data_IF_052305853877
#
_entry.id   IF_052305853877
#
_cell.length_a   1.000
_cell.length_b   1.000
_cell.length_c   1.000
_cell.angle_alpha   90.00
_cell.angle_beta   90.00
_cell.angle_gamma   90.00
#
_symmetry.space_group_name_H-M   'P 1'
#
loop_
_entity.id
_entity.type
_entity.pdbx_description
1 polymer ?
#
# COMPACT_ATOMS: atom_id res chain seq x y z
N UNK A 1 -20.06 -38.65 46.63
CA UNK A 1 -18.47 -38.41 46.18
C UNK A 1 -19.13 -38.21 44.36
N UNK A 2 -19.10 -37.35 43.85
CA UNK A 2 -18.85 -37.73 42.18
C UNK A 2 -17.86 -37.11 41.58
N UNK A 3 -17.74 -38.17 40.60
CA UNK A 3 -16.34 -38.16 39.78
C UNK A 3 -16.31 -36.57 38.78
N UNK A 4 -14.91 -35.23 39.01
CA UNK A 4 -14.82 -34.64 38.50
C UNK A 4 -14.35 -34.55 37.21
N UNK A 5 -15.34 -34.93 36.06
CA UNK A 5 -14.56 -34.95 35.10
C UNK A 5 -13.79 -33.98 34.58
N UNK A 6 -12.32 -33.78 34.50
CA UNK A 6 -11.57 -32.60 33.79
C UNK A 6 -12.04 -32.30 32.26
N UNK A 7 -12.49 -31.52 31.40
CA UNK A 7 -12.10 -31.03 30.34
C UNK A 7 -10.51 -30.51 30.26
N UNK A 8 -9.97 -31.53 29.41
CA UNK A 8 -8.88 -30.75 29.33
C UNK A 8 -9.02 -30.25 28.30
N UNK A 9 -9.10 -28.74 28.53
CA UNK A 9 -8.95 -27.59 27.22
C UNK A 9 -7.37 -27.43 26.72
N UNK A 10 -7.14 -28.01 25.73
CA UNK A 10 -6.00 -27.92 25.01
C UNK A 10 -5.90 -26.47 24.48
N UNK A 11 -5.58 -25.62 25.07
CA UNK A 11 -4.91 -24.47 24.45
C UNK A 11 -4.10 -24.65 23.49
N UNK A 12 -4.37 -24.35 22.61
CA UNK A 12 -3.28 -24.64 21.30
C UNK A 12 -2.38 -23.27 21.54
N UNK A 13 -1.25 -23.01 21.64
CA UNK A 13 -0.51 -21.75 21.82
C UNK A 13 -0.63 -21.24 20.30
N UNK A 14 -1.25 -20.01 20.01
CA UNK A 14 -1.67 -19.35 18.45
C UNK A 14 -0.35 -19.09 18.27
N UNK A 15 0.54 -19.85 17.08
CA UNK A 15 1.56 -19.53 16.44
C UNK A 15 1.76 -17.63 16.20
N UNK A 16 2.29 -17.21 16.85
CA UNK A 16 1.94 -15.42 16.39
C UNK A 16 3.79 -15.44 15.51
N UNK A 17 3.17 -16.36 14.26
CA UNK A 17 4.56 -16.03 13.31
C UNK A 17 4.89 -14.44 13.34
N UNK A 18 6.00 -14.08 13.59
CA UNK A 18 6.26 -13.12 13.81
C UNK A 18 6.37 -12.62 12.05
N UNK A 19 5.31 -11.44 12.18
CA UNK A 19 4.51 -10.45 11.17
C UNK A 19 6.43 -10.15 10.61
N UNK A 20 6.72 -10.26 9.25
CA UNK A 20 7.93 -10.51 8.68
C UNK A 20 7.95 -8.91 8.57
N UNK A 21 8.65 -8.14 9.13
CA UNK A 21 9.25 -6.93 8.47
C UNK A 21 8.88 -6.11 7.32
N UNK A 22 8.76 -4.93 7.08
CA UNK A 22 8.08 -4.46 5.90
C UNK A 22 9.59 -3.95 5.02
N UNK A 23 8.85 -3.53 3.60
CA UNK A 23 10.38 -3.47 2.71
C UNK A 23 11.15 -4.64 2.51
N UNK A 24 11.04 -5.82 2.32
CA UNK A 24 11.75 -7.10 2.28
C UNK A 24 11.75 -7.28 0.87
N UNK A 25 12.70 -8.00 0.34
CA UNK A 25 12.19 -8.24 -1.20
C UNK A 25 11.66 -9.25 -1.38
N UNK A 26 11.48 -10.38 -0.44
CA UNK A 26 10.33 -11.22 -0.72
C UNK A 26 8.80 -10.44 -0.79
N UNK A 27 8.73 -9.80 0.22
CA UNK A 27 6.95 -8.68 0.24
C UNK A 27 7.15 -7.94 -1.19
N UNK A 28 8.09 -7.39 -1.91
CA UNK A 28 8.13 -6.84 -2.76
C UNK A 28 8.13 -7.82 -4.50
N UNK A 29 8.83 -9.10 -3.96
CA UNK A 29 8.30 -10.07 -4.94
C UNK A 29 6.45 -10.45 -5.10
N UNK A 30 6.35 -10.45 -3.98
CA UNK A 30 5.06 -10.79 -4.02
C UNK A 30 4.04 -9.73 -4.62
N UNK A 31 4.30 -8.60 -4.24
CA UNK A 31 3.51 -7.46 -4.78
C UNK A 31 3.94 -7.35 -6.30
N UNK A 32 4.97 -7.46 -6.88
CA UNK A 32 5.42 -7.58 -8.63
C UNK A 32 4.68 -8.23 -9.21
N UNK A 33 5.17 -9.97 -8.50
CA UNK A 33 4.38 -11.12 -9.16
C UNK A 33 2.69 -11.19 -9.26
N UNK A 34 2.15 -10.23 -8.21
CA UNK A 34 0.50 -10.08 -8.49
C UNK A 34 -0.04 -8.91 -8.99
N UNK A 35 1.20 -7.86 -9.25
CA UNK A 35 1.01 -6.89 -10.29
C UNK A 35 0.79 -7.32 -11.76
N UNK A 36 1.62 -8.23 -11.90
CA UNK A 36 2.11 -8.86 -13.27
C UNK A 36 1.12 -9.78 -13.95
N UNK A 37 0.75 -10.64 -12.62
CA UNK A 37 -0.70 -11.63 -12.95
C UNK A 37 -2.18 -10.69 -13.49
N UNK A 38 -2.57 -9.39 -12.80
CA UNK A 38 -3.37 -8.54 -13.39
C UNK A 38 -3.30 -8.25 -14.85
N UNK A 39 -1.53 -7.71 -14.94
CA UNK A 39 -1.53 -7.39 -16.24
C UNK A 39 -1.86 -8.22 -17.06
N UNK A 40 -0.94 -10.03 -17.24
CA UNK A 40 -1.29 -11.08 -18.11
C UNK A 40 -3.08 -11.38 -18.29
N UNK A 41 -3.78 -11.22 -17.03
CA UNK A 41 -4.92 -11.01 -17.37
C UNK A 41 -5.71 -10.28 -18.25
N UNK A 42 -5.62 -9.30 -18.48
CA UNK A 42 -6.58 -7.88 -19.07
C UNK A 42 -5.87 -7.50 -20.04
N UNK A 43 -4.72 -7.74 -20.30
CA UNK A 43 -3.90 -7.23 -21.38
C UNK A 43 -4.46 -8.33 -22.37
N UNK A 44 -4.42 -7.41 -23.84
CA UNK A 44 -4.86 -7.99 -25.15
C UNK A 44 -3.89 -8.10 -26.00
N UNK A 45 -2.85 -7.53 -26.12
CA UNK A 45 -1.52 -7.85 -26.47
C UNK A 45 -0.34 -6.88 -25.27
N UNK A 46 0.90 -7.54 -25.70
CA UNK A 46 1.85 -6.91 -24.54
C UNK A 46 1.78 -5.46 -24.54
N UNK A 47 1.45 -4.65 -23.30
CA UNK A 47 1.13 -3.05 -23.31
C UNK A 47 -0.23 -2.91 -23.90
N UNK A 48 -0.78 -3.20 -24.49
CA UNK A 48 -2.11 -3.23 -24.68
C UNK A 48 -3.21 -3.73 -24.28
N UNK A 49 -4.20 -2.87 -23.74
CA UNK A 49 -5.49 -3.34 -22.74
C UNK A 49 -6.54 -2.25 -23.41
N UNK A 50 -7.36 -3.07 -24.10
CA UNK A 50 -8.80 -2.98 -24.01
C UNK A 50 -9.58 -2.05 -23.51
N UNK A 51 -10.07 -0.90 -23.51
CA UNK A 51 -11.02 -0.17 -22.76
C UNK A 51 -11.90 -0.84 -21.77
N UNK A 52 -12.55 -1.65 -22.36
CA UNK A 52 -13.65 -2.23 -21.69
C UNK A 52 -12.78 -3.59 -20.60
N UNK A 53 -11.82 -3.20 -20.25
CA UNK A 53 -10.90 -4.29 -19.32
C UNK A 53 -9.96 -3.22 -18.38
N UNK A 54 -9.91 -2.17 -18.93
CA UNK A 54 -9.23 -1.25 -18.11
C UNK A 54 -9.97 -0.72 -16.58
N UNK A 55 -11.08 -0.91 -16.71
CA UNK A 55 -11.23 -0.84 -15.20
C UNK A 55 -11.29 -1.77 -14.24
N UNK A 56 -11.18 -2.98 -14.96
CA UNK A 56 -10.70 -4.47 -14.53
C UNK A 56 -9.14 -4.48 -14.07
N UNK A 57 -8.66 -4.28 -15.11
CA UNK A 57 -7.00 -4.22 -14.70
C UNK A 57 -7.03 -3.23 -13.53
N UNK A 58 -6.89 -2.24 -13.09
CA UNK A 58 -6.79 -0.95 -12.43
C UNK A 58 -7.44 -1.91 -11.13
N UNK A 59 -8.65 -2.21 -11.26
CA UNK A 59 -9.58 -3.15 -9.43
C UNK A 59 -8.62 -3.89 -9.17
N UNK A 60 -8.07 -5.15 -10.04
CA UNK A 60 -7.46 -5.90 -10.09
C UNK A 60 -5.69 -5.30 -9.02
N UNK A 61 -5.18 -4.51 -9.61
CA UNK A 61 -3.75 -3.52 -9.44
C UNK A 61 -4.41 -2.95 -8.06
N UNK A 62 -5.14 -2.70 -8.14
CA UNK A 62 -5.63 -1.86 -6.44
C UNK A 62 -5.91 -2.83 -5.24
N UNK A 63 -6.28 -4.04 -5.86
CA UNK A 63 -6.92 -5.06 -4.85
C UNK A 63 -5.04 -5.89 -4.50
N UNK A 64 -4.45 -5.84 -5.51
CA UNK A 64 -3.13 -6.48 -5.02
C UNK A 64 -1.86 -5.62 -4.47
N UNK A 65 -2.25 -3.84 -4.98
CA UNK A 65 -1.39 -2.94 -3.95
C UNK A 65 -2.37 -3.12 -2.58
N UNK A 66 -3.60 -3.31 -1.97
CA UNK A 66 -4.19 -3.57 -0.83
C UNK A 66 -3.70 -4.33 -0.08
N UNK A 67 -3.56 -5.79 -0.88
CA UNK A 67 -3.37 -7.00 -0.29
C UNK A 67 -2.03 -7.05 0.12
N UNK A 68 -1.09 -6.45 -0.79
CA UNK A 68 0.45 -6.77 -0.52
C UNK A 68 1.37 -5.36 -0.42
N UNK A 69 0.84 -4.29 -0.59
CA UNK A 69 1.45 -3.39 -0.17
C UNK A 69 1.96 -2.64 0.72
N UNK A 70 1.01 -2.98 2.03
CA UNK A 70 1.48 -2.15 3.54
C UNK A 70 2.87 -3.27 3.40
N UNK A 71 3.12 -4.75 3.36
CA UNK A 71 4.08 -4.98 3.49
C UNK A 71 5.80 -5.01 2.46
N UNK A 72 4.82 -4.31 1.30
CA UNK A 72 6.08 -4.31 -0.14
C UNK A 72 6.56 -2.71 0.69
N UNK A 73 5.79 -1.87 0.72
CA UNK A 73 6.19 -0.26 1.09
C UNK A 73 6.20 0.30 2.36
N UNK A 74 5.99 -0.31 3.22
CA UNK A 74 5.95 -0.33 4.86
C UNK A 74 5.33 1.20 5.27
N UNK A 75 6.56 2.15 5.44
CA UNK A 75 5.48 3.50 5.75
C UNK A 75 4.99 4.07 4.29
N UNK A 76 5.62 3.93 3.59
CA UNK A 76 4.75 4.17 2.13
C UNK A 76 3.56 3.54 1.62
N UNK A 77 3.11 3.21 2.37
CA UNK A 77 2.09 2.00 1.64
C UNK A 77 0.86 2.64 1.52
N UNK A 78 0.40 3.85 2.16
CA UNK A 78 -0.84 4.57 2.40
C UNK A 78 -0.57 5.48 0.78
N UNK A 79 0.58 6.37 0.72
CA UNK A 79 0.50 6.99 -0.75
C UNK A 79 0.28 6.08 -1.85
N UNK A 80 0.82 4.83 -2.41
CA UNK A 80 0.13 3.94 -3.61
C UNK A 80 -1.39 3.28 -3.13
N UNK A 81 -1.71 3.09 -2.02
CA UNK A 81 -2.92 2.69 -1.83
C UNK A 81 -4.00 4.11 -2.35
N UNK A 82 -3.27 5.08 -1.79
CA UNK A 82 -4.31 6.02 -2.71
C UNK A 82 -4.27 6.96 -3.98
N UNK A 83 -3.27 6.09 -4.30
CA UNK A 83 -2.94 6.20 -5.83
C UNK A 83 -3.81 5.22 -6.62
N UNK A 84 -3.51 3.93 -6.25
CA UNK A 84 -4.65 2.90 -6.80
C UNK A 84 -6.07 3.21 -6.65
N UNK A 85 -6.84 3.83 -5.81
CA UNK A 85 -7.43 3.77 -5.53
C UNK A 85 -8.18 5.01 -6.67
N UNK A 86 -7.64 6.29 -6.84
CA UNK A 86 -7.63 7.30 -7.62
C UNK A 86 -7.68 6.92 -9.28
N UNK A 87 -6.86 6.09 -9.31
CA UNK A 87 -6.66 5.02 -10.63
C UNK A 87 -7.85 4.25 -11.50
N UNK A 88 -8.27 2.89 -9.99
CA UNK A 88 -9.94 3.05 -10.84
C UNK A 88 -10.83 3.57 -10.70
N UNK A 89 -10.83 5.10 -9.81
CA UNK A 89 -12.02 5.75 -10.40
C UNK A 89 -12.02 6.75 -11.55
N UNK A 90 -10.66 6.83 -12.18
CA UNK A 90 -9.90 7.48 -13.43
C UNK A 90 -10.46 6.30 -14.41
N UNK A 91 -10.37 5.13 -14.42
CA UNK A 91 -10.68 3.69 -15.58
C UNK A 91 -12.15 3.58 -14.94
N UNK A 92 -13.20 4.04 -14.20
CA UNK A 92 -14.03 4.27 -13.86
C UNK A 92 -14.75 5.13 -14.81
N UNK A 93 -14.53 6.31 -14.85
CA UNK A 93 -14.88 7.51 -15.82
C UNK A 93 -14.41 7.38 -17.43
N UNK A 94 -13.22 6.59 -17.66
CA UNK A 94 -13.07 6.26 -18.90
C UNK A 94 -14.11 5.35 -19.30
N UNK A 95 -14.57 4.31 -18.63
CA UNK A 95 -15.62 3.46 -18.83
C UNK A 95 -16.66 3.95 -19.41
N UNK A 96 -17.23 4.88 -18.15
CA UNK A 96 -17.94 5.56 -18.47
C UNK A 96 -18.20 6.62 -19.39
N UNK A 97 -17.33 6.81 -20.18
CA UNK A 97 -17.12 7.93 -21.11
C UNK A 97 -16.88 9.53 -20.90
N UNK A 98 -16.93 9.25 -19.41
CA UNK A 98 -16.67 10.90 -19.39
C UNK A 98 -15.25 11.68 -19.49
N UNK A 99 -14.12 10.41 -19.64
CA UNK A 99 -12.71 10.57 -20.03
C UNK A 99 -12.61 10.12 -21.24
N UNK A 100 -12.10 10.46 -21.83
CA UNK A 100 -11.29 10.19 -23.78
C UNK A 100 -10.30 9.29 -22.84
N UNK A 101 -9.42 8.51 -23.74
CA UNK A 101 -8.31 7.83 -23.43
C UNK A 101 -7.23 9.04 -23.17
N UNK A 102 -6.59 9.93 -23.90
CA UNK A 102 -5.78 10.91 -23.47
C UNK A 102 -5.81 11.84 -22.15
N UNK A 103 -7.37 11.93 -21.14
CA UNK A 103 -7.63 12.78 -20.23
C UNK A 103 -7.24 11.50 -18.87
N UNK A 104 -7.69 10.00 -19.47
CA UNK A 104 -7.24 9.20 -18.61
C UNK A 104 -5.59 8.98 -18.46
N UNK A 105 -4.90 9.18 -19.59
CA UNK A 105 -3.63 8.82 -19.53
C UNK A 105 -3.30 9.77 -18.40
N UNK A 106 -3.40 11.25 -18.56
CA UNK A 106 -2.99 12.60 -18.23
C UNK A 106 -3.54 12.13 -16.27
N UNK A 107 -4.34 11.97 -16.27
CA UNK A 107 -5.06 11.39 -14.62
C UNK A 107 -3.72 10.31 -14.12
N UNK A 108 -3.59 8.88 -14.38
CA UNK A 108 -2.75 8.17 -14.37
C UNK A 108 -1.44 8.95 -14.16
N UNK A 109 -1.24 9.95 -15.07
CA UNK A 109 0.30 10.69 -15.40
C UNK A 109 0.39 11.17 -13.75
N UNK A 110 -0.81 11.93 -13.47
CA UNK A 110 -0.81 13.60 -12.45
C UNK A 110 -0.79 11.80 -11.19
N UNK A 111 -1.20 11.12 -10.93
CA UNK A 111 -1.30 10.20 -9.57
C UNK A 111 0.02 9.70 -9.30
N UNK A 112 0.35 9.44 -10.37
CA UNK A 112 2.20 8.94 -10.77
C UNK A 112 2.80 10.12 -10.09
N UNK A 113 2.62 11.24 -10.39
CA UNK A 113 3.83 12.56 -9.60
C UNK A 113 3.11 12.99 -8.57
N UNK A 114 2.11 12.61 -8.19
CA UNK A 114 1.77 13.17 -6.77
C UNK A 114 2.34 12.16 -5.84
N UNK A 115 2.18 10.79 -5.90
CA UNK A 115 2.73 9.55 -5.36
C UNK A 115 4.23 9.53 -5.56
N UNK A 116 4.78 10.11 -6.25
CA UNK A 116 6.64 10.52 -6.73
C UNK A 116 6.77 11.76 -5.33
N UNK A 117 5.79 12.46 -5.82
CA UNK A 117 6.43 14.15 -5.00
C UNK A 117 6.41 13.80 -3.42
N UNK A 118 5.01 13.03 -3.21
CA UNK A 118 4.67 12.32 -1.77
C UNK A 118 5.66 11.75 -1.05
N UNK A 119 6.74 10.50 -1.82
CA UNK A 119 7.61 9.95 -1.33
C UNK A 119 8.15 10.83 -1.36
N UNK A 120 8.84 11.72 -2.22
CA UNK A 120 10.19 12.90 -1.80
C UNK A 120 9.75 13.46 0.01
N UNK A 121 8.81 13.83 -0.30
CA UNK A 121 8.71 14.57 1.40
C UNK A 121 8.74 13.80 2.25
N UNK A 122 8.17 12.79 2.31
CA UNK A 122 7.69 11.80 3.39
C UNK A 122 9.00 11.07 3.47
N UNK A 123 10.10 11.02 2.81
CA UNK A 123 11.32 11.24 2.79
C UNK A 123 12.27 11.80 3.41
N UNK A 124 12.34 13.06 3.64
CA UNK A 124 12.34 14.14 3.96
C UNK A 124 12.32 13.96 5.39
N UNK A 125 10.81 13.81 5.61
CA UNK A 125 10.06 14.11 6.87
C UNK A 125 10.96 12.99 8.01
N UNK A 126 11.19 11.68 7.43
CA UNK A 126 12.16 10.48 8.28
C UNK A 126 13.22 11.36 8.38
N UNK A 127 13.70 11.63 7.55
CA UNK A 127 15.37 11.80 7.49
C UNK A 127 15.86 13.11 8.38
N UNK A 128 14.95 13.81 8.74
CA UNK A 128 14.71 15.19 9.34
C UNK A 128 15.16 14.78 11.21
N UNK A 129 16.70 14.67 11.90
CA UNK A 129 16.89 14.69 13.31
C UNK A 129 15.37 15.26 13.77
N UNK A 130 15.23 14.15 14.76
CA UNK A 130 14.33 14.59 15.91
C UNK A 130 14.58 16.18 17.09
N UNK A 131 14.47 16.55 16.92
CA UNK A 131 14.60 18.14 17.47
C UNK A 131 14.90 17.40 19.13
N UNK A 132 16.27 18.25 19.07
CA UNK A 132 16.79 17.54 20.47
C UNK A 132 15.99 18.25 21.22
N UNK A 133 14.46 17.58 22.23
CA UNK A 133 14.50 18.03 23.25
C UNK A 133 14.74 18.90 24.30
N UNK A 134 14.40 20.33 24.45
CA UNK A 134 14.56 21.31 25.02
C UNK A 134 14.90 21.14 26.11
N UNK A 135 16.58 20.38 26.45
CA UNK A 135 17.15 20.76 27.59
C UNK A 135 16.42 21.64 28.43
N UNK A 136 15.60 21.13 30.02
CA UNK A 136 15.48 22.36 30.94
C UNK A 136 16.42 22.93 30.97
N UNK A 137 16.69 24.21 30.91
CA UNK A 137 17.43 25.13 31.81
C UNK A 137 17.69 25.00 32.72
N UNK A 138 18.89 24.56 33.89
CA UNK A 138 18.47 23.95 34.89
C UNK A 138 18.47 26.02 35.48
N UNK A 139 17.61 26.18 36.71
CA UNK A 139 16.90 26.83 37.54
C UNK A 139 18.06 27.60 38.27
N UNK A 140 18.35 28.82 38.06
CA UNK A 140 19.79 29.92 38.73
C UNK A 140 19.50 29.89 40.19
N UNK A 141 20.14 29.54 40.71
CA UNK A 141 19.87 29.47 42.32
C UNK A 141 19.72 30.96 42.59
N UNK A 142 18.46 31.20 43.13
CA UNK A 142 18.43 32.35 43.68
C UNK A 142 19.49 32.77 44.91
N UNK A 143 19.84 33.85 44.24
CA UNK A 143 20.94 34.93 45.71
C UNK A 143 20.63 36.51 45.04
#
# INVERSE_FOLDING_TARGET
MPPISLLALIMLPACTAPVAPPNTPPAEAALYRAKQTCLDTYQTRPGQVAKDNMSKLMTCLARATQKYGRQAYGPYAPIYMDGASKGVEAARHLREGIYTPDQFGSEIGLIQEQENSALVQQKAQMNTPMDPILQPVPAAPNR
#
